data_IF_101426493564
#
_entry.id   IF_101426493564
#
_cell.length_a   1.000
_cell.length_b   1.000
_cell.length_c   1.000
_cell.angle_alpha   90.00
_cell.angle_beta   90.00
_cell.angle_gamma   90.00
#
_symmetry.space_group_name_H-M   'P 1'
#
loop_
_entity.id
_entity.type
_entity.pdbx_description
1 polymer ?
#
# COMPACT_ATOMS: atom_id res chain seq x y z
N UNK A 1 -22.82 -2.06 16.30
CA UNK A 1 -21.77 -1.33 15.48
C UNK A 1 -20.85 -1.98 15.03
N UNK A 2 -20.34 -2.59 14.09
CA UNK A 2 -19.51 -3.70 13.25
C UNK A 2 -18.39 -2.97 13.35
N UNK A 3 -17.17 -4.04 14.16
CA UNK A 3 -16.17 -3.78 14.20
C UNK A 3 -15.55 -3.79 12.89
N UNK A 4 -14.84 -2.28 12.95
CA UNK A 4 -14.06 -1.71 11.70
C UNK A 4 -12.87 -2.61 11.62
N UNK A 5 -12.98 -3.48 10.49
CA UNK A 5 -12.00 -4.35 10.51
C UNK A 5 -10.77 -3.88 9.87
N UNK A 6 -9.64 -4.51 10.40
CA UNK A 6 -8.18 -3.59 10.11
C UNK A 6 -7.77 -3.80 9.10
N UNK A 7 -7.59 -3.48 8.00
CA UNK A 7 -7.34 -4.24 6.90
C UNK A 7 -6.46 -2.79 6.14
N UNK A 8 -5.89 -2.63 5.20
CA UNK A 8 -4.96 -1.90 4.11
C UNK A 8 -6.13 -1.26 3.26
N UNK A 9 -7.61 -1.35 3.12
CA UNK A 9 -8.92 -0.32 2.68
C UNK A 9 -8.83 0.53 3.87
N UNK A 10 -8.62 0.61 4.92
CA UNK A 10 -9.56 1.27 5.96
C UNK A 10 -8.01 2.04 6.68
N UNK A 11 -6.76 1.93 6.34
CA UNK A 11 -5.68 2.71 6.68
C UNK A 11 -5.39 3.22 6.54
N UNK A 12 -4.77 4.24 7.34
CA UNK A 12 -4.38 5.91 6.87
C UNK A 12 -2.94 5.85 6.40
N UNK A 13 -2.04 5.24 5.73
CA UNK A 13 -1.31 5.02 4.89
C UNK A 13 -1.82 4.46 3.57
N UNK A 14 -3.27 4.41 3.11
CA UNK A 14 -3.53 3.92 1.73
C UNK A 14 -3.41 5.08 1.40
N UNK A 15 -2.84 5.00 -0.26
CA UNK A 15 -3.52 6.11 -1.27
C UNK A 15 -4.07 5.47 -2.78
N UNK A 16 -4.81 6.09 -3.10
CA UNK A 16 -5.39 5.55 -3.99
C UNK A 16 -4.34 5.57 -5.40
N UNK A 17 -4.76 4.39 -6.29
CA UNK A 17 -3.83 4.83 -7.47
C UNK A 17 -4.59 5.22 -8.78
N UNK A 18 -4.41 6.60 -9.38
CA UNK A 18 -5.58 6.31 -10.17
C UNK A 18 -5.56 5.65 -11.54
N UNK A 19 -6.42 5.49 -11.93
CA UNK A 19 -6.88 4.17 -13.48
C UNK A 19 -6.21 2.69 -13.15
N UNK A 20 -6.92 2.36 -11.52
CA UNK A 20 -6.42 1.03 -11.17
C UNK A 20 -7.15 0.87 -9.99
N UNK A 21 -7.22 -0.82 -9.85
CA UNK A 21 -8.73 -1.04 -8.56
C UNK A 21 -7.43 -1.60 -7.20
N UNK A 22 -6.28 -1.11 -7.84
CA UNK A 22 -5.34 -1.30 -6.48
C UNK A 22 -4.96 -0.04 -5.92
N UNK A 23 -3.98 -0.43 -4.62
CA UNK A 23 -3.57 0.66 -3.47
C UNK A 23 -2.34 0.85 -3.94
N UNK A 24 -2.42 2.29 -3.36
CA UNK A 24 -0.64 2.00 -2.87
C UNK A 24 -0.61 2.76 -1.36
N UNK A 25 0.97 2.55 -0.59
CA UNK A 25 1.31 1.99 0.37
C UNK A 25 2.03 3.41 0.91
N UNK A 26 1.79 4.20 1.37
CA UNK A 26 3.10 5.30 1.94
C UNK A 26 3.48 5.35 3.31
N UNK A 27 3.27 4.07 3.80
CA UNK A 27 4.38 3.77 5.20
C UNK A 27 5.93 4.01 4.62
N UNK A 28 6.75 4.10 5.71
CA UNK A 28 8.13 3.99 5.20
C UNK A 28 8.13 2.65 6.20
N UNK A 29 8.96 1.74 5.90
CA UNK A 29 9.16 0.08 6.03
C UNK A 29 10.88 0.06 6.72
N UNK A 30 11.43 1.39 7.51
CA UNK A 30 13.09 1.14 8.00
C UNK A 30 12.63 0.56 9.29
N UNK A 31 11.68 0.33 9.81
CA UNK A 31 11.74 -0.03 11.06
C UNK A 31 11.18 -1.07 11.34
N UNK A 32 10.16 -2.37 10.28
CA UNK A 32 9.86 -3.07 10.12
C UNK A 32 9.83 -3.79 8.41
N UNK A 33 9.14 -4.86 8.42
CA UNK A 33 9.21 -5.69 7.44
C UNK A 33 7.91 -5.48 6.60
N UNK A 34 7.45 -4.84 5.35
CA UNK A 34 6.22 -5.11 4.42
C UNK A 34 5.53 -7.07 4.50
N UNK A 35 4.64 -6.22 4.88
CA UNK A 35 3.85 -7.74 4.46
C UNK A 35 3.87 -8.46 3.30
N UNK A 36 3.58 -9.88 3.31
CA UNK A 36 4.19 -10.64 2.03
C UNK A 36 3.31 -10.97 1.50
N UNK A 37 3.13 -11.19 -0.31
CA UNK A 37 1.97 -11.34 -0.81
C UNK A 37 2.45 -13.34 -1.53
N UNK A 38 1.20 -13.27 -1.64
CA UNK A 38 1.09 -14.65 -2.29
C UNK A 38 1.39 -14.63 -3.84
N UNK A 39 1.40 -13.45 -4.19
CA UNK A 39 2.13 -13.45 -6.15
C UNK A 39 2.42 -12.25 -6.28
N UNK A 40 3.28 -12.32 -6.80
CA UNK A 40 4.22 -10.73 -7.25
C UNK A 40 3.51 -10.40 -8.40
N UNK A 41 2.99 -11.37 -9.19
CA UNK A 41 2.41 -10.88 -11.07
C UNK A 41 1.31 -10.00 -10.37
N UNK A 42 0.36 -9.88 -9.23
CA UNK A 42 -0.11 -8.93 -9.04
C UNK A 42 -0.41 -8.01 -8.06
N UNK A 43 1.25 -7.87 -6.98
CA UNK A 43 1.65 -6.88 -5.98
C UNK A 43 2.69 -6.55 -6.33
N UNK A 44 2.96 -5.21 -6.67
CA UNK A 44 3.98 -4.61 -6.45
C UNK A 44 3.97 -3.53 -5.53
N UNK A 45 4.49 -3.99 -4.16
CA UNK A 45 4.16 -3.19 -2.36
C UNK A 45 5.76 -2.36 -2.66
N UNK A 46 5.01 -0.73 -2.68
CA UNK A 46 4.21 -0.36 -1.65
C UNK A 46 3.88 0.39 -3.07
N UNK A 47 3.96 0.18 -4.06
CA UNK A 47 3.47 1.27 -5.20
C UNK A 47 2.29 0.83 -5.84
N UNK A 48 1.64 -0.53 -5.83
CA UNK A 48 0.55 -0.89 -6.79
C UNK A 48 0.18 -2.17 -6.09
N UNK A 49 -0.60 -2.35 -5.52
CA UNK A 49 -0.67 -3.95 -4.38
C UNK A 49 -2.67 -3.68 -4.02
N UNK A 50 -2.54 -4.81 -4.13
CA UNK A 50 -4.14 -5.72 -3.80
C UNK A 50 -4.31 -6.28 -2.05
N UNK A 51 -4.24 -5.44 -1.38
CA UNK A 51 -4.77 -6.43 0.28
C UNK A 51 -4.79 -7.96 -0.05
N UNK A 52 -5.83 -8.15 -0.61
CA UNK A 52 -6.49 -9.65 -0.90
C UNK A 52 -5.15 -10.65 -1.08
N UNK A 53 -4.73 -10.42 -1.69
CA UNK A 53 -3.08 -11.02 -1.94
C UNK A 53 -1.93 -11.06 -1.16
N UNK A 54 -2.42 -10.44 0.18
CA UNK A 54 -1.42 -10.25 1.58
C UNK A 54 -1.74 -11.88 1.98
N UNK A 55 -0.69 -12.75 2.84
CA UNK A 55 -0.31 -13.80 3.44
C UNK A 55 -0.60 -13.40 4.68
N UNK A 56 -0.38 -12.56 5.25
CA UNK A 56 -0.75 -11.89 6.71
C UNK A 56 -0.99 -10.50 6.86
N UNK A 57 -1.79 -10.72 7.73
CA UNK A 57 -1.94 -9.03 8.42
C UNK A 57 -0.70 -8.08 8.39
N UNK A 58 -1.10 -6.84 8.16
CA UNK A 58 -0.34 -6.36 7.94
C UNK A 58 -0.54 -5.41 9.44
N UNK A 59 0.80 -5.54 10.15
CA UNK A 59 1.76 -5.23 11.15
C UNK A 59 1.69 -3.45 11.54
N UNK A 60 1.57 -2.93 10.63
CA UNK A 60 1.62 -1.41 10.27
C UNK A 60 0.80 -0.47 9.94
N UNK A 61 -0.09 -1.60 10.18
CA UNK A 61 -2.01 -0.57 9.94
C UNK A 61 -2.31 0.05 11.40
N UNK A 62 -2.46 1.56 10.99
CA UNK A 62 -2.86 2.60 11.23
C UNK A 62 -4.43 3.45 10.95
N UNK A 63 -4.98 3.77 12.19
CA UNK A 63 -6.05 4.04 11.51
C UNK A 63 -6.25 5.95 11.13
N UNK A 64 -5.03 6.00 11.49
CA UNK A 64 -3.99 7.91 11.66
C UNK A 64 -3.32 7.86 10.69
N UNK A 65 -2.69 8.36 9.82
CA UNK A 65 -1.41 8.16 9.06
C UNK A 65 -1.01 9.31 10.31
N UNK A 66 0.66 8.60 10.58
CA UNK A 66 1.64 9.69 10.73
C UNK A 66 2.76 10.21 9.95
N UNK A 67 2.55 11.63 9.94
CA UNK A 67 3.69 12.13 9.13
C UNK A 67 4.97 11.99 9.26
N UNK A 68 5.82 11.73 9.85
CA UNK A 68 6.91 10.98 10.39
C UNK A 68 6.87 10.12 9.47
N UNK A 69 6.38 8.93 9.58
CA UNK A 69 6.31 7.68 9.04
C UNK A 69 5.61 7.47 7.59
N UNK A 70 5.60 8.42 6.66
CA UNK A 70 5.07 8.70 5.72
C UNK A 70 5.88 9.02 4.33
N UNK A 71 6.20 8.18 3.16
CA UNK A 71 6.62 8.80 2.05
C UNK A 71 6.12 9.27 1.13
N UNK A 72 6.46 10.42 1.12
CA UNK A 72 5.73 11.38 -0.06
C UNK A 72 6.02 10.72 -1.51
N UNK A 73 5.70 10.27 -2.28
CA UNK A 73 6.13 9.72 -3.68
C UNK A 73 6.15 11.03 -4.45
N UNK A 74 7.44 11.34 -5.45
CA UNK A 74 7.27 12.13 -6.37
C UNK A 74 6.44 12.08 -7.49
N UNK A 75 6.08 13.24 -8.37
CA UNK A 75 4.93 13.41 -9.46
C UNK A 75 5.42 12.22 -10.12
N UNK A 76 6.65 12.17 -10.23
CA UNK A 76 7.68 11.28 -11.12
C UNK A 76 7.21 9.83 -10.53
N UNK A 77 7.92 9.43 -9.66
CA UNK A 77 7.43 8.24 -9.34
C UNK A 77 6.29 7.59 -8.71
N UNK A 78 5.31 8.35 -9.08
CA UNK A 78 4.07 7.94 -9.16
C UNK A 78 3.29 7.53 -10.45
N UNK A 79 3.83 8.52 -11.48
CA UNK A 79 3.73 8.23 -13.10
C UNK A 79 4.06 7.19 -13.26
N UNK A 80 5.64 6.27 -12.96
CA UNK A 80 6.53 5.07 -12.95
C UNK A 80 5.42 3.68 -12.11
N UNK A 81 5.05 4.46 -11.09
CA UNK A 81 4.07 3.13 -10.18
C UNK A 81 2.65 2.85 -11.02
N UNK A 82 2.54 4.09 -11.96
CA UNK A 82 1.23 3.52 -12.96
C UNK A 82 1.40 2.94 -14.36
N UNK A 83 2.92 3.39 -15.33
CA UNK A 83 3.42 3.34 -16.34
C UNK A 83 4.47 2.35 -16.25
N UNK A 84 5.02 1.51 -15.36
CA UNK A 84 5.65 0.46 -15.11
C UNK A 84 5.38 -0.89 -15.05
N UNK A 85 4.19 -1.22 -16.12
CA UNK A 85 3.13 -2.44 -16.45
C UNK A 85 2.93 -2.52 -17.48
N UNK A 86 3.15 -1.58 -18.61
CA UNK A 86 2.93 -1.18 -19.45
C UNK A 86 3.68 -1.47 -20.72
N UNK A 87 5.66 -1.36 -20.87
CA UNK A 87 6.67 -1.84 -21.58
C UNK A 87 6.57 -2.83 -20.94
#
# INVERSE_FOLDING_TARGET
MSKEEKNCWTCGYKEEVPGSCHISCMRIWEDMQPPKAKSTRYYLFPMNFDPVWQEEKCKGWTKKRDPIKTKQFSPLERVFGVLGRRL
#
